data_IF_969034633539
#
_entry.id   IF_969034633539
#
_cell.length_a   1.000
_cell.length_b   1.000
_cell.length_c   1.000
_cell.angle_alpha   90.00
_cell.angle_beta   90.00
_cell.angle_gamma   90.00
#
_symmetry.space_group_name_H-M   'P 1'
#
loop_
_entity.id
_entity.type
_entity.pdbx_description
1 polymer ?
#
# COMPACT_ATOMS: atom_id res chain seq x y z
N UNK A 1 3.17 21.11 9.80
CA UNK A 1 2.68 19.46 10.50
C UNK A 1 2.62 18.35 8.57
N UNK A 2 3.46 18.23 8.44
CA UNK A 2 3.71 17.11 7.11
C UNK A 2 2.15 16.48 6.83
N UNK A 3 1.71 16.62 5.69
CA UNK A 3 0.23 16.32 5.26
C UNK A 3 0.81 14.33 5.25
N UNK A 4 0.25 13.80 5.79
CA UNK A 4 0.14 12.47 5.51
C UNK A 4 -1.10 11.80 4.44
N UNK A 5 -0.72 10.81 3.66
CA UNK A 5 -0.76 10.42 2.31
C UNK A 5 -0.36 8.69 2.39
N UNK A 6 -2.12 7.70 1.85
CA UNK A 6 -1.78 6.57 1.96
C UNK A 6 -1.44 6.10 0.05
N UNK A 7 -0.55 5.41 -0.07
CA UNK A 7 -0.91 5.29 -1.39
C UNK A 7 -1.53 3.90 -2.07
N UNK A 8 -2.76 3.66 -2.46
CA UNK A 8 -3.35 2.42 -3.23
C UNK A 8 -2.81 2.39 -4.56
N UNK A 9 -2.08 1.52 -4.65
CA UNK A 9 -1.71 0.42 -5.84
C UNK A 9 -2.76 -0.72 -6.50
N UNK A 10 -4.08 -0.48 -6.81
CA UNK A 10 -4.66 -0.97 -7.44
C UNK A 10 -5.39 -0.79 -9.09
N UNK A 11 -5.85 -2.30 -9.49
CA UNK A 11 -5.65 -2.26 -11.02
C UNK A 11 -7.32 -1.75 -11.09
N UNK A 12 -7.69 -0.59 -11.57
CA UNK A 12 -9.03 -0.43 -11.58
C UNK A 12 -9.76 -1.15 -12.75
N UNK A 13 -9.34 -1.75 -13.82
CA UNK A 13 -9.34 -2.87 -14.80
C UNK A 13 -10.22 -4.23 -14.24
N UNK A 14 -10.29 -4.48 -13.35
CA UNK A 14 -10.56 -5.93 -12.43
C UNK A 14 -12.34 -5.75 -12.25
N UNK A 15 -13.18 -4.85 -12.39
CA UNK A 15 -14.68 -4.68 -12.13
C UNK A 15 -14.88 -4.62 -10.77
N UNK A 16 -13.93 -4.22 -10.04
CA UNK A 16 -13.87 -4.44 -8.55
C UNK A 16 -14.06 -2.94 -7.96
N UNK A 17 -14.90 -2.32 -6.90
CA UNK A 17 -14.94 -1.32 -5.96
C UNK A 17 -13.43 -1.09 -5.82
N UNK A 18 -12.97 -0.15 -5.81
CA UNK A 18 -11.69 0.60 -5.14
C UNK A 18 -11.55 0.55 -3.42
N UNK A 19 -10.75 0.25 -2.87
CA UNK A 19 -10.72 0.11 -1.63
C UNK A 19 -10.91 1.93 -0.97
N UNK A 20 -10.05 2.93 -1.84
CA UNK A 20 -10.29 4.42 -2.28
C UNK A 20 -11.58 4.60 -1.49
N UNK A 21 -13.04 3.89 -2.06
CA UNK A 21 -14.19 4.47 -1.95
C UNK A 21 -14.76 4.04 -0.10
N UNK A 22 -13.79 3.16 -0.29
CA UNK A 22 -13.75 2.56 1.66
C UNK A 22 -13.54 3.31 2.24
N UNK A 23 -12.66 3.58 1.93
CA UNK A 23 -11.35 4.50 2.95
C UNK A 23 -11.79 5.92 3.31
N UNK A 24 -12.22 6.07 2.02
CA UNK A 24 -12.05 8.15 1.92
C UNK A 24 -13.89 8.60 2.57
N UNK A 25 -14.26 7.87 3.30
CA UNK A 25 -15.23 8.11 4.28
C UNK A 25 -15.36 8.12 5.44
N UNK A 26 -13.82 7.33 5.77
CA UNK A 26 -13.63 6.74 7.63
C UNK A 26 -12.38 8.18 7.74
N UNK A 27 -11.15 8.94 7.27
CA UNK A 27 -10.03 9.35 7.06
C UNK A 27 -10.20 10.42 6.34
N UNK A 28 -10.94 11.83 6.75
CA UNK A 28 -10.46 12.98 5.95
C UNK A 28 -9.50 13.34 6.00
N UNK A 29 -8.31 13.38 7.54
CA UNK A 29 -7.48 14.33 7.20
C UNK A 29 -6.19 13.28 6.29
N UNK A 30 -6.62 12.04 5.97
CA UNK A 30 -5.40 11.70 5.09
C UNK A 30 -5.69 11.35 3.68
N UNK A 31 -4.86 12.43 2.86
CA UNK A 31 -4.51 11.99 1.33
C UNK A 31 -4.55 11.10 1.16
N UNK A 32 -5.63 10.16 0.43
CA UNK A 32 -5.84 8.62 -0.73
C UNK A 32 -5.48 9.09 -1.94
N UNK A 33 -4.29 8.80 -2.60
CA UNK A 33 -3.94 8.90 -4.03
C UNK A 33 -3.87 7.24 -4.42
N UNK A 34 -4.74 6.95 -5.01
CA UNK A 34 -4.69 5.79 -6.12
C UNK A 34 -3.95 5.56 -7.32
N UNK A 35 -3.21 4.86 -7.87
CA UNK A 35 -2.50 4.62 -9.11
C UNK A 35 -3.06 3.48 -9.53
N UNK A 36 -2.63 3.50 -10.81
CA UNK A 36 -3.36 2.31 -11.90
C UNK A 36 -2.14 0.56 -11.87
N UNK A 37 -0.86 1.63 -11.75
CA UNK A 37 0.36 0.33 -11.46
C UNK A 37 1.85 0.93 -11.28
N UNK A 38 2.40 -0.03 -10.82
CA UNK A 38 3.67 0.90 -9.70
C UNK A 38 4.85 1.90 -10.11
N UNK A 39 4.87 1.63 -11.96
CA UNK A 39 5.28 3.00 -12.28
C UNK A 39 4.75 4.55 -12.10
N UNK A 40 3.42 4.63 -12.04
CA UNK A 40 2.79 5.69 -11.70
C UNK A 40 2.77 6.14 -9.95
N UNK A 41 3.33 4.67 -9.06
CA UNK A 41 3.22 4.81 -7.74
C UNK A 41 4.42 5.42 -7.49
N UNK A 42 5.51 4.82 -8.37
CA UNK A 42 6.95 5.76 -8.29
C UNK A 42 6.96 6.71 -8.51
N UNK A 43 6.08 7.42 -9.45
CA UNK A 43 6.49 8.66 -9.91
C UNK A 43 5.72 9.70 -8.74
N UNK A 44 4.23 9.52 -8.17
CA UNK A 44 4.00 9.86 -7.03
C UNK A 44 4.43 10.15 -6.00
N UNK A 45 5.83 8.87 -5.48
CA UNK A 45 6.03 8.77 -4.31
C UNK A 45 7.63 10.21 -4.25
N UNK A 46 8.25 10.33 -5.43
CA UNK A 46 9.11 10.93 -6.32
C UNK A 46 8.51 12.40 -5.90
N UNK A 47 7.66 12.92 -6.50
CA UNK A 47 6.65 13.92 -6.29
C UNK A 47 6.43 14.52 -5.05
N UNK A 48 5.56 13.54 -4.43
CA UNK A 48 5.28 13.87 -2.36
C UNK A 48 6.72 14.14 -1.90
N UNK A 49 7.64 14.01 -2.51
CA UNK A 49 9.10 13.75 -1.54
C UNK A 49 9.56 15.92 -1.75
N UNK A 50 9.23 16.40 -3.44
CA UNK A 50 9.42 17.97 -3.23
C UNK A 50 8.18 18.15 -2.32
N UNK A 51 7.45 17.89 -1.94
CA UNK A 51 5.75 18.40 -1.73
C UNK A 51 5.93 18.03 -0.08
N UNK A 52 7.24 17.64 0.44
CA UNK A 52 7.07 17.45 1.96
C UNK A 52 5.70 16.42 2.73
N UNK A 53 5.22 15.85 1.45
CA UNK A 53 4.68 14.76 1.85
C UNK A 53 5.05 13.83 2.79
N UNK A 54 4.29 13.35 3.35
CA UNK A 54 4.88 11.84 4.57
C UNK A 54 4.04 10.61 3.83
N UNK A 55 4.61 10.01 3.29
CA UNK A 55 4.45 8.69 3.02
C UNK A 55 3.61 7.49 4.79
N UNK A 56 2.84 7.64 5.08
CA UNK A 56 2.35 6.53 6.27
C UNK A 56 1.93 5.11 5.60
N UNK A 57 1.27 4.74 4.54
CA UNK A 57 1.14 3.44 4.10
C UNK A 57 1.10 3.06 2.84
N UNK A 58 1.78 2.30 2.03
CA UNK A 58 1.75 2.07 0.58
C UNK A 58 0.92 0.62 1.03
N UNK A 59 -0.41 0.48 -0.02
CA UNK A 59 -1.33 -0.45 -0.16
C UNK A 59 -1.97 -1.21 -1.18
N UNK A 60 -0.81 -2.57 -1.51
CA UNK A 60 -0.92 -2.87 -2.85
C UNK A 60 -1.85 -4.17 -3.43
N UNK A 61 -2.65 -4.22 -3.84
CA UNK A 61 -3.38 -5.10 -4.50
C UNK A 61 -3.19 -6.00 -5.57
N UNK A 62 -2.24 -7.15 -5.41
CA UNK A 62 -1.67 -8.33 -5.50
C UNK A 62 -2.20 -8.84 -6.97
N UNK A 63 -4.01 -8.69 -7.14
CA UNK A 63 -4.31 -8.93 -8.48
C UNK A 63 -3.85 -8.26 -9.49
N UNK A 64 -2.98 -7.03 -9.44
CA UNK A 64 -2.11 -6.22 -10.22
C UNK A 64 -0.77 -7.31 -11.01
N UNK A 65 -0.53 -7.08 -11.64
CA UNK A 65 0.89 -8.22 -12.31
C UNK A 65 1.68 -7.96 -11.51
N UNK A 66 1.30 -9.25 -11.08
CA UNK A 66 2.98 -10.08 -10.10
C UNK A 66 4.11 -9.52 -10.39
N UNK A 67 4.83 -10.07 -10.99
CA UNK A 67 6.14 -9.80 -11.82
C UNK A 67 6.28 -7.69 -11.37
N UNK A 68 5.77 -7.24 -11.80
CA UNK A 68 5.93 -5.50 -11.81
C UNK A 68 6.04 -5.22 -10.46
N UNK A 69 4.98 -5.74 -9.48
CA UNK A 69 4.94 -5.65 -7.84
C UNK A 69 6.39 -6.10 -6.97
N UNK A 70 6.85 -7.03 -7.64
CA UNK A 70 8.56 -7.43 -6.98
C UNK A 70 8.86 -6.04 -7.57
N UNK A 71 9.66 -6.02 -8.28
CA UNK A 71 10.52 -4.54 -9.30
C UNK A 71 10.19 -3.81 -8.35
N UNK A 72 8.96 -3.31 -8.15
CA UNK A 72 8.45 -2.02 -7.23
C UNK A 72 9.09 -2.34 -5.95
N UNK A 73 8.75 -3.20 -4.99
CA UNK A 73 9.21 -3.16 -3.99
C UNK A 73 10.66 -3.28 -3.33
N UNK A 74 11.06 -4.21 -4.72
CA UNK A 74 12.75 -3.87 -4.04
C UNK A 74 13.31 -2.59 -5.15
N UNK A 75 12.87 -1.57 -5.66
CA UNK A 75 12.93 -0.33 -5.73
C UNK A 75 12.40 0.59 -4.83
N UNK A 76 11.55 0.74 -4.24
CA UNK A 76 10.56 1.35 -3.47
C UNK A 76 11.81 1.03 -1.77
N UNK A 77 12.55 -0.26 -1.57
CA UNK A 77 13.56 -0.37 -0.62
C UNK A 77 14.59 0.07 -0.74
N UNK A 78 15.11 0.48 -1.72
CA UNK A 78 16.19 1.66 -2.43
C UNK A 78 16.17 2.88 -1.93
N UNK A 79 14.76 3.62 -2.46
CA UNK A 79 14.45 5.00 -2.21
C UNK A 79 13.94 4.95 -0.87
N UNK A 80 13.48 4.70 -0.54
CA UNK A 80 12.68 4.68 1.27
C UNK A 80 13.76 3.18 2.59
N UNK A 81 14.41 3.91 2.83
CA UNK A 81 15.50 2.42 3.08
C UNK A 81 14.98 2.07 4.61
N UNK A 82 14.32 3.30 5.45
CA UNK A 82 13.92 3.35 6.91
C UNK A 82 12.49 2.36 7.09
N UNK A 83 12.03 1.84 6.87
CA UNK A 83 10.64 1.53 7.33
C UNK A 83 9.91 2.69 7.44
N UNK A 84 9.47 3.73 7.39
CA UNK A 84 9.04 5.15 7.23
C UNK A 84 7.81 4.57 6.79
N UNK A 85 7.13 3.53 6.15
CA UNK A 85 6.09 3.42 5.47
C UNK A 85 5.22 1.45 5.92
N UNK A 86 4.16 1.69 6.50
CA UNK A 86 3.65 0.35 6.60
C UNK A 86 3.32 -0.12 5.21
N UNK A 87 4.14 -1.72 4.58
CA UNK A 87 3.07 -2.27 3.35
C UNK A 87 2.27 -2.98 3.63
N UNK A 88 1.20 -2.90 3.07
CA UNK A 88 -0.05 -3.61 2.97
C UNK A 88 -0.09 -3.87 1.91
N UNK A 89 -0.15 -5.66 1.99
CA UNK A 89 -0.51 -6.55 0.48
C UNK A 89 -2.06 -7.41 0.51
N UNK A 90 -2.60 -6.76 -0.61
CA UNK A 90 -4.10 -7.51 -0.62
C UNK A 90 -3.86 -8.55 -1.75
N UNK A 91 -4.82 -9.63 -1.16
CA UNK A 91 -5.01 -10.59 -1.67
C UNK A 91 -6.27 -11.63 -1.29
N UNK A 92 -6.86 -11.86 -2.00
CA UNK A 92 -7.95 -13.00 -1.30
C UNK A 92 -7.52 -14.59 -1.78
N UNK A 93 -6.28 -14.31 -2.80
CA UNK A 93 -5.87 -16.02 -2.95
C UNK A 93 -4.45 -16.04 -2.03
N UNK A 94 -4.44 -17.40 -1.05
CA UNK A 94 -3.18 -17.82 -0.57
C UNK A 94 -2.02 -18.77 -2.02
N UNK A 95 -0.91 -17.97 -1.95
CA UNK A 95 -0.60 -18.41 -3.31
C UNK A 95 0.95 -18.59 -3.14
N UNK A 96 2.02 -19.59 -2.95
CA UNK A 96 3.61 -19.41 -3.10
C UNK A 96 3.96 -18.77 -3.31
N UNK A 97 3.54 -17.90 -4.15
CA UNK A 97 4.22 -16.67 -4.66
C UNK A 97 4.30 -15.46 -3.74
N UNK A 98 2.93 -15.47 -2.95
CA UNK A 98 2.87 -14.27 -1.72
C UNK A 98 3.99 -14.26 -0.64
N UNK A 99 3.66 -15.56 0.02
CA UNK A 99 5.18 -16.13 0.34
C UNK A 99 6.67 -15.63 -0.13
N UNK A 100 6.83 -15.89 -1.25
CA UNK A 100 7.86 -15.22 -1.95
C UNK A 100 8.36 -13.33 -1.72
N UNK A 101 6.95 -13.24 -1.86
CA UNK A 101 7.14 -11.64 -1.75
C UNK A 101 7.38 -11.67 -0.16
N UNK A 102 6.31 -11.60 1.12
CA UNK A 102 7.21 -11.25 1.90
C UNK A 102 8.50 -12.04 2.86
N UNK A 103 8.90 -12.97 1.78
CA UNK A 103 10.17 -13.38 2.23
C UNK A 103 11.47 -12.33 1.35
N UNK A 104 11.22 -12.23 0.52
CA UNK A 104 12.03 -10.95 -0.36
C UNK A 104 12.02 -9.55 -0.27
N UNK A 105 11.32 -9.15 0.47
CA UNK A 105 10.82 -8.03 0.95
C UNK A 105 11.70 -7.26 2.29
N UNK A 106 12.30 -6.11 2.03
CA UNK A 106 12.88 -5.51 3.13
C UNK A 106 12.20 -5.57 4.09
N UNK A 107 11.31 -4.61 4.06
CA UNK A 107 9.74 -3.68 4.54
C UNK A 107 9.09 -4.40 5.16
N UNK A 108 9.05 -5.80 5.12
CA UNK A 108 8.38 -6.89 5.85
C UNK A 108 6.96 -6.45 5.48
N UNK A 109 6.47 -6.50 4.33
CA UNK A 109 5.17 -6.07 3.69
C UNK A 109 4.08 -7.64 4.93
N UNK A 110 2.81 -6.62 4.89
CA UNK A 110 1.90 -7.08 5.96
C UNK A 110 0.04 -7.91 4.76
N UNK A 111 0.49 -9.15 4.99
CA UNK A 111 -0.52 -9.60 3.88
C UNK A 111 -1.81 -9.52 4.35
N UNK A 112 -2.53 -9.13 3.98
CA UNK A 112 -4.61 -9.12 4.64
C UNK A 112 -5.33 -9.47 3.54
N UNK A 113 -6.31 -10.15 3.66
CA UNK A 113 -7.42 -10.56 2.90
C UNK A 113 -8.06 -9.46 2.18
N UNK A 114 -8.96 -9.01 1.47
CA UNK A 114 -8.94 -7.95 0.59
C UNK A 114 -10.41 -6.95 1.67
N UNK A 115 -11.70 -8.16 2.14
CA UNK A 115 -12.77 -7.91 3.16
C UNK A 115 -12.01 -7.13 3.95
N UNK A 116 -10.81 -7.79 5.00
CA UNK A 116 -10.31 -7.07 6.00
C UNK A 116 -9.12 -5.65 5.80
N UNK A 117 -8.85 -5.61 4.89
CA UNK A 117 -8.07 -4.18 4.71
C UNK A 117 -8.64 -2.83 4.95
N UNK A 118 -9.64 -2.67 4.65
CA UNK A 118 -10.11 -1.52 5.42
C UNK A 118 -10.22 -0.92 7.10
N UNK A 119 -10.93 -2.12 7.12
CA UNK A 119 -10.30 -2.43 9.02
C UNK A 119 -9.10 -2.10 9.55
N UNK A 120 -8.05 -2.84 9.20
CA UNK A 120 -7.02 -2.77 8.90
C UNK A 120 -6.26 -1.63 8.96
N UNK A 121 -6.41 -0.64 8.12
CA UNK A 121 -5.85 0.37 7.87
C UNK A 121 -6.62 1.47 8.88
N UNK A 122 -7.76 1.35 8.95
CA UNK A 122 -8.40 1.75 10.30
C UNK A 122 -7.55 2.14 11.02
N UNK A 123 -7.57 0.65 11.81
CA UNK A 123 -6.53 0.30 13.33
C UNK A 123 -5.69 0.64 13.07
N UNK A 124 -4.60 0.59 11.98
CA UNK A 124 -3.33 1.55 11.76
C UNK A 124 -3.21 2.84 12.02
N UNK A 125 -4.31 3.19 11.17
CA UNK A 125 -3.81 4.95 11.22
C UNK A 125 -4.63 5.72 12.84
N UNK A 126 -5.31 4.58 13.78
CA UNK A 126 -5.60 5.10 15.04
C UNK A 126 -4.61 4.48 15.61
N UNK A 127 -3.54 4.05 15.46
CA UNK A 127 -2.29 3.70 16.62
C UNK A 127 -2.88 2.37 17.05
N UNK A 128 -4.08 1.78 17.28
CA UNK A 128 -4.19 0.67 17.58
C UNK A 128 -3.75 -0.80 17.37
N UNK A 129 -3.10 -1.33 18.08
CA UNK A 129 -2.23 -2.85 17.54
C UNK A 129 -3.50 -3.39 18.07
N UNK A 130 -4.00 -4.30 17.32
CA UNK A 130 -4.58 -5.23 17.61
C UNK A 130 -4.07 -6.48 17.81
N UNK A 131 -4.17 -7.61 18.62
CA UNK A 131 -3.30 -8.51 19.67
C UNK A 131 -3.98 -9.63 18.03
N UNK A 132 -2.22 -10.29 17.64
CA UNK A 132 -2.08 -11.27 16.75
C UNK A 132 -2.64 -12.83 17.46
#
# INVERSE_FOLDING_TARGET
MAKKFILLLENNKQNRPSIKTELENDHPQVELVSVPNPLKALQVLEESRSEAKKLTMLVIDLDANTLEVIGFLETLSRIYPNRECKILLLSDQPGPFIQSLLSASRNQPELIGRKAAGQRIRSMLLGMNWPV
#
